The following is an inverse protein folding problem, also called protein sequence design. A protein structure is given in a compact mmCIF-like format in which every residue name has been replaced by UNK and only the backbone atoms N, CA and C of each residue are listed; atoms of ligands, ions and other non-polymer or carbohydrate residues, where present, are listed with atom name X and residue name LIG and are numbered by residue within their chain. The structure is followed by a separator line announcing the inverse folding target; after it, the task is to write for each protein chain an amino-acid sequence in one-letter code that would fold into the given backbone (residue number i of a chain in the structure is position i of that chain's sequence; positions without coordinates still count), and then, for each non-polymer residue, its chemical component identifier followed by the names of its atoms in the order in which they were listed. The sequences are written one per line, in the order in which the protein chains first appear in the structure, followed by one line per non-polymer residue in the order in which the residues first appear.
data_IF_379114451027
#
_entry.id   IF_379114451027
#
_cell.length_a   1.000
_cell.length_b   1.000
_cell.length_c   1.000
_cell.angle_alpha   90.00
_cell.angle_beta   90.00
_cell.angle_gamma   90.00
#
_symmetry.space_group_name_H-M   'P 1'
#
loop_
_entity.id
_entity.type
_entity.pdbx_description
1 polymer ?
#
# COMPACT_ATOMS: atom_id res chain seq x y z
N UNK A 1 -45.01 -8.91 -23.95
CA UNK A 1 -43.78 -8.30 -24.53
C UNK A 1 -42.44 -7.80 -23.79
N UNK A 2 -41.52 -8.06 -23.03
CA UNK A 2 -40.68 -7.07 -22.31
C UNK A 2 -39.53 -7.56 -22.00
N UNK A 3 -39.33 -8.87 -22.45
CA UNK A 3 -37.98 -9.73 -21.61
C UNK A 3 -36.26 -9.56 -21.79
N UNK A 4 -36.28 -8.44 -23.18
CA UNK A 4 -35.02 -8.17 -23.59
C UNK A 4 -34.57 -6.93 -22.94
N UNK A 5 -35.48 -6.07 -22.73
CA UNK A 5 -35.22 -4.49 -22.09
C UNK A 5 -34.67 -4.61 -20.69
N UNK A 6 -35.52 -5.38 -19.62
CA UNK A 6 -35.27 -5.83 -18.21
C UNK A 6 -33.73 -6.39 -18.44
N UNK A 7 -33.28 -7.67 -18.93
CA UNK A 7 -32.57 -8.38 -19.08
C UNK A 7 -30.96 -7.09 -19.02
N UNK A 8 -31.04 -6.70 -20.46
CA UNK A 8 -30.45 -5.50 -20.82
C UNK A 8 -29.55 -4.85 -19.49
N UNK A 9 -30.97 -4.03 -18.43
CA UNK A 9 -30.82 -3.20 -17.63
C UNK A 9 -29.79 -3.87 -15.95
N UNK A 10 -30.27 -5.64 -16.34
CA UNK A 10 -29.52 -6.00 -15.00
C UNK A 10 -28.26 -6.11 -15.28
N UNK A 11 -27.95 -6.49 -16.62
CA UNK A 11 -26.27 -7.04 -17.12
C UNK A 11 -25.73 -5.49 -17.40
N UNK A 12 -25.94 -4.34 -17.58
CA UNK A 12 -25.51 -2.95 -17.38
C UNK A 12 -25.24 -2.45 -15.73
N UNK A 13 -26.09 -2.59 -14.70
CA UNK A 13 -26.43 -2.35 -13.81
C UNK A 13 -25.18 -3.53 -12.72
N UNK A 14 -25.01 -5.08 -13.51
CA UNK A 14 -23.85 -5.45 -12.58
C UNK A 14 -22.44 -5.68 -13.51
N UNK A 15 -22.71 -5.02 -14.76
CA UNK A 15 -21.03 -4.55 -14.47
C UNK A 15 -20.70 -2.87 -14.53
N UNK A 16 -21.39 -2.08 -14.20
CA UNK A 16 -20.94 -0.59 -13.86
C UNK A 16 -20.36 -1.25 -12.40
N UNK A 17 -21.35 -1.86 -11.69
CA UNK A 17 -20.83 -2.11 -10.09
C UNK A 17 -19.64 -3.08 -9.68
N UNK A 18 -18.98 -4.13 -11.48
CA UNK A 18 -18.08 -4.70 -11.31
C UNK A 18 -16.87 -3.69 -12.26
N UNK A 19 -16.96 -2.70 -12.54
CA UNK A 19 -16.20 -1.70 -13.07
C UNK A 19 -15.40 -0.62 -11.97
N UNK A 20 -16.75 -0.69 -11.48
CA UNK A 20 -16.74 0.27 -9.93
C UNK A 20 -15.53 -0.55 -8.87
N UNK A 21 -16.00 -1.67 -8.71
CA UNK A 21 -15.37 -2.65 -7.81
C UNK A 21 -13.83 -2.91 -8.34
N UNK A 22 -13.77 -3.07 -10.20
CA UNK A 22 -12.08 -3.16 -10.09
C UNK A 22 -11.51 -1.64 -10.43
N UNK A 23 -12.31 -0.84 -10.34
CA UNK A 23 -11.48 0.47 -10.63
C UNK A 23 -10.87 1.05 -9.20
N UNK A 24 -11.84 0.54 -8.18
CA UNK A 24 -11.43 0.67 -6.89
C UNK A 24 -10.15 -0.63 -6.47
N UNK A 25 -10.30 -1.86 -6.91
CA UNK A 25 -9.37 -2.61 -6.83
C UNK A 25 -7.74 -1.93 -7.50
N UNK A 26 -8.28 -1.42 -8.73
CA UNK A 26 -6.62 -0.99 -9.24
C UNK A 26 -6.55 0.15 -9.02
N UNK A 27 -7.33 1.40 -8.73
CA UNK A 27 -6.64 2.47 -7.86
C UNK A 27 -5.93 1.65 -6.36
N UNK A 28 -6.41 1.08 -5.46
CA UNK A 28 -6.14 0.62 -4.03
C UNK A 28 -4.51 0.48 -4.67
N UNK A 29 -4.43 -0.78 -5.61
CA UNK A 29 -3.09 -1.57 -6.03
C UNK A 29 -1.93 -0.20 -6.73
N UNK A 30 -2.51 0.77 -7.36
CA UNK A 30 -2.10 1.97 -8.02
C UNK A 30 -1.16 2.98 -6.89
N UNK A 31 -2.52 3.36 -5.96
CA UNK A 31 -1.56 4.11 -4.52
C UNK A 31 -1.08 3.03 -3.91
N UNK A 32 -0.92 2.01 -3.77
CA UNK A 32 -0.13 1.02 -2.51
C UNK A 32 1.26 1.24 -3.50
N UNK A 33 1.14 1.38 -4.81
CA UNK A 33 2.43 0.94 -5.49
C UNK A 33 3.58 2.10 -5.30
N UNK A 34 2.75 3.56 -5.37
CA UNK A 34 3.14 4.48 -5.62
C UNK A 34 3.90 4.35 -4.16
N UNK A 35 2.91 4.21 -2.96
CA UNK A 35 3.80 4.50 -1.64
C UNK A 35 4.63 3.25 -1.01
N UNK A 36 4.54 2.29 -1.74
CA UNK A 36 5.92 1.59 -1.75
C UNK A 36 7.03 1.83 -1.91
N UNK A 37 7.30 2.58 -3.18
CA UNK A 37 7.93 3.28 -3.96
C UNK A 37 9.06 4.89 -2.90
N UNK A 38 7.75 5.43 -2.22
CA UNK A 38 8.21 6.60 -1.65
C UNK A 38 8.79 5.78 -0.03
N UNK A 39 7.87 4.80 0.45
CA UNK A 39 8.69 4.06 1.83
C UNK A 39 10.29 3.55 1.30
N UNK A 40 10.55 3.06 0.74
CA UNK A 40 11.93 2.54 0.09
C UNK A 40 12.32 3.72 -0.01
N UNK A 41 12.60 4.67 -0.55
CA UNK A 41 12.99 6.17 -1.08
C UNK A 41 13.42 6.65 0.79
N UNK A 42 12.46 6.65 1.40
CA UNK A 42 12.37 7.63 2.68
C UNK A 42 13.79 6.29 3.57
N UNK A 43 13.16 5.21 3.41
CA UNK A 43 14.27 4.39 4.57
C UNK A 43 15.78 4.15 4.05
N UNK A 44 15.85 4.28 2.45
CA UNK A 44 17.18 4.38 1.60
C UNK A 44 18.16 5.86 2.37
N UNK A 45 17.13 6.64 2.76
CA UNK A 45 18.05 7.84 3.38
C UNK A 45 18.70 7.77 4.76
N UNK A 46 18.22 6.57 4.93
CA UNK A 46 18.29 6.22 7.10
C UNK A 46 19.81 5.69 6.27
N UNK A 47 21.01 5.52 8.01
CA UNK A 47 21.76 4.41 7.64
C UNK A 47 21.03 3.22 8.43
N UNK A 48 20.46 2.59 7.60
CA UNK A 48 20.57 0.86 8.55
C UNK A 48 20.74 0.03 7.02
N UNK A 49 21.07 -1.12 7.57
CA UNK A 49 21.61 -2.39 6.85
C UNK A 49 20.18 -2.38 5.79
N UNK A 50 20.77 -2.89 4.58
CA UNK A 50 20.50 -3.35 3.30
C UNK A 50 19.58 -4.17 3.69
N UNK A 51 18.94 -5.20 4.86
CA UNK A 51 18.16 -6.49 4.97
C UNK A 51 17.40 -5.32 6.32
N UNK A 52 18.04 -4.67 6.94
CA UNK A 52 16.35 -4.14 8.08
C UNK A 52 15.77 -3.53 6.98
N UNK A 53 16.36 -2.42 5.80
CA UNK A 53 15.80 -1.90 5.03
C UNK A 53 14.48 -2.55 4.06
N UNK A 54 15.21 -3.56 3.38
CA UNK A 54 14.12 -4.72 2.74
C UNK A 54 13.07 -5.94 3.81
N UNK A 55 13.22 -5.92 4.83
CA UNK A 55 12.37 -6.10 5.98
C UNK A 55 11.38 -5.65 6.22
N UNK A 56 11.95 -4.22 7.02
CA UNK A 56 10.91 -3.36 7.31
C UNK A 56 9.75 -2.64 6.02
N UNK A 57 10.44 -2.60 4.94
CA UNK A 57 9.84 -2.15 3.67
C UNK A 57 8.93 -2.84 3.27
N UNK A 58 9.27 -4.02 3.06
CA UNK A 58 8.03 -4.94 3.22
C UNK A 58 7.02 -5.13 4.30
N UNK A 59 7.58 -5.02 5.50
CA UNK A 59 6.40 -4.92 6.50
C UNK A 59 5.60 -3.51 6.73
N UNK A 60 5.67 -2.55 6.20
CA UNK A 60 5.19 -1.28 6.30
C UNK A 60 4.19 -1.13 4.68
N UNK A 61 5.01 -1.43 4.06
CA UNK A 61 3.76 -1.77 2.82
C UNK A 61 3.30 -2.27 2.81
N UNK A 62 2.69 -3.45 3.92
CA UNK A 62 1.40 -4.38 3.44
C UNK A 62 0.82 -3.73 4.22
N UNK A 63 0.28 -2.48 4.89
CA UNK A 63 -0.25 -2.01 5.28
C UNK A 63 -0.60 -0.62 5.24
N UNK A 64 -1.47 -0.01 4.99
CA UNK A 64 -1.46 1.70 4.90
C UNK A 64 -1.36 2.29 5.99
N UNK A 65 -1.87 1.95 6.80
CA UNK A 65 -1.84 2.71 8.50
C UNK A 65 -0.33 2.59 8.67
N UNK A 66 0.03 1.52 8.58
CA UNK A 66 1.91 1.81 8.60
C UNK A 66 2.73 2.80 7.82
N UNK A 67 2.45 2.50 6.43
CA UNK A 67 2.72 3.85 5.92
C UNK A 67 2.76 5.20 5.95
N UNK A 68 1.51 5.15 6.84
CA UNK A 68 0.87 6.92 7.30
C UNK A 68 2.04 7.23 8.46
N UNK A 69 1.62 6.24 9.48
CA UNK A 69 2.59 6.30 10.23
C UNK A 69 4.06 6.63 10.13
N UNK A 70 4.75 6.00 9.28
CA UNK A 70 5.96 5.89 8.40
C UNK A 70 6.36 7.48 8.30
N UNK A 71 5.27 7.57 7.59
CA UNK A 71 5.64 9.11 6.89
C UNK A 71 5.50 10.64 8.53
N UNK A 72 4.51 10.15 9.03
CA UNK A 72 4.82 10.98 10.01
C UNK A 72 5.56 11.41 10.90
N UNK A 73 6.35 10.03 11.32
CA UNK A 73 7.95 9.50 11.87
C UNK A 73 9.19 10.71 11.36
N UNK A 74 9.82 11.68 12.64
CA UNK A 74 11.15 11.75 12.29
C UNK A 74 12.08 10.78 11.83
N UNK A 75 13.47 11.18 11.39
CA UNK A 75 14.29 10.25 11.46
C UNK A 75 14.48 9.15 12.64
N UNK A 76 14.82 9.82 13.82
CA UNK A 76 15.21 9.20 15.04
C UNK A 76 13.66 8.24 15.25
N UNK A 77 12.90 8.44 15.04
CA UNK A 77 11.64 7.73 15.67
C UNK A 77 11.69 6.27 14.20
N UNK A 78 11.70 7.07 13.45
CA UNK A 78 12.19 5.58 11.81
C UNK A 78 12.84 5.28 12.05
N UNK A 79 14.23 5.07 12.93
CA UNK A 79 15.23 4.13 13.56
C UNK A 79 15.02 3.59 14.11
N UNK A 80 13.96 3.93 15.27
CA UNK A 80 13.50 3.26 16.53
C UNK A 80 12.56 1.84 15.76
N UNK A 81 11.54 2.51 14.89
CA UNK A 81 10.71 1.92 14.07
C UNK A 81 11.54 0.71 12.83
N UNK A 82 12.62 0.89 12.45
CA UNK A 82 13.09 0.04 11.28
C UNK A 82 13.60 -0.77 12.94
N UNK A 83 14.69 -0.82 14.06
CA UNK A 83 15.03 -1.55 14.98
C UNK A 83 13.72 -2.51 15.29
N UNK A 84 12.86 -2.21 15.43
CA UNK A 84 11.58 -3.30 16.40
C UNK A 84 11.28 -3.87 15.23
N UNK A 85 11.11 -3.64 14.03
CA UNK A 85 10.80 -4.28 12.67
C UNK A 85 11.54 -5.28 12.08
N UNK A 86 12.87 -4.73 11.67
CA UNK A 86 13.99 -5.62 11.32
C UNK A 86 14.53 -6.42 11.90
N UNK A 87 14.63 -6.31 13.51
CA UNK A 87 15.12 -7.58 13.93
C UNK A 87 16.68 -7.40 14.44
N UNK A 88 17.47 -6.37 13.92
CA UNK A 88 19.13 -6.21 14.47
C UNK A 88 19.42 -4.84 14.81
N UNK A 89 20.20 -4.73 15.67
CA UNK A 89 21.21 -3.15 15.93
C UNK A 89 21.04 -2.29 14.68
N UNK A 90 21.31 -1.28 15.09
CA UNK A 90 21.44 0.18 14.08
C UNK A 90 23.18 0.40 14.03
N UNK A 91 23.59 0.54 12.82
CA UNK A 91 25.10 0.36 12.44
C UNK A 91 25.79 1.73 13.18
#
# INVERSE_FOLDING_TARGET
MNNFADKLGIYFERSDAKIEMLGGRMGYAHDLSKKRGEVNDALRKLPITVESRVVVGMTITQDAQKVDHFFSLDDEEKMVMVKKLGGEEVV
#
